data_IF_583252216730
#
_entry.id   IF_583252216730
#
_cell.length_a   1.000
_cell.length_b   1.000
_cell.length_c   1.000
_cell.angle_alpha   90.00
_cell.angle_beta   90.00
_cell.angle_gamma   90.00
#
_symmetry.space_group_name_H-M   'P 1'
#
loop_
_entity.id
_entity.type
_entity.pdbx_description
1 polymer ?
#
# COMPACT_ATOMS: atom_id res chain seq x y z
N UNK A 1 -37.36 -20.46 63.82
CA UNK A 1 -38.09 -20.56 62.73
C UNK A 1 -37.43 -19.60 61.88
N UNK A 2 -35.90 -19.77 61.48
CA UNK A 2 -34.74 -19.30 60.61
C UNK A 2 -35.16 -19.51 59.07
N UNK A 3 -35.06 -18.48 58.30
CA UNK A 3 -35.41 -18.86 57.19
C UNK A 3 -34.43 -18.22 56.46
N UNK A 4 -33.49 -19.40 55.68
CA UNK A 4 -32.70 -19.16 54.78
C UNK A 4 -32.87 -18.27 53.19
N UNK A 5 -32.01 -17.27 53.12
CA UNK A 5 -32.59 -16.27 51.74
C UNK A 5 -31.39 -17.36 50.98
N UNK A 6 -31.63 -17.69 50.43
CA UNK A 6 -31.13 -18.39 49.00
C UNK A 6 -30.57 -17.10 47.67
N UNK A 7 -29.66 -15.95 47.98
CA UNK A 7 -29.17 -14.97 46.45
C UNK A 7 -28.50 -16.11 45.28
N UNK A 8 -29.55 -16.17 44.21
CA UNK A 8 -28.83 -16.88 43.21
C UNK A 8 -27.86 -15.49 42.81
N UNK A 9 -26.45 -15.23 42.02
CA UNK A 9 -26.39 -14.37 41.27
C UNK A 9 -25.70 -15.01 39.98
N UNK A 10 -26.46 -14.15 38.93
CA UNK A 10 -26.22 -14.56 37.48
C UNK A 10 -25.48 -13.68 37.10
N UNK A 11 -24.62 -14.35 36.30
CA UNK A 11 -23.57 -13.90 36.03
C UNK A 11 -23.64 -13.98 34.28
N UNK A 12 -23.42 -12.48 33.68
CA UNK A 12 -23.73 -12.30 32.20
C UNK A 12 -22.12 -12.02 31.49
N UNK A 13 -22.16 -13.23 30.85
CA UNK A 13 -21.22 -13.57 29.69
C UNK A 13 -21.02 -12.79 28.39
N UNK A 14 -20.67 -11.49 27.97
CA UNK A 14 -20.83 -10.56 26.87
C UNK A 14 -20.14 -11.09 25.93
N UNK A 15 -20.20 -12.06 24.60
CA UNK A 15 -18.90 -12.12 23.73
C UNK A 15 -19.13 -10.94 22.88
N UNK A 16 -17.54 -9.97 22.77
CA UNK A 16 -17.64 -8.96 21.77
C UNK A 16 -16.91 -9.58 20.76
N UNK A 17 -18.18 -9.87 19.86
CA UNK A 17 -17.54 -10.32 18.12
C UNK A 17 -16.44 -9.38 17.76
N UNK A 18 -15.37 -9.26 17.68
CA UNK A 18 -14.73 -8.49 16.92
C UNK A 18 -14.54 -8.44 15.27
N UNK A 19 -15.59 -7.73 14.76
CA UNK A 19 -15.34 -7.89 13.36
C UNK A 19 -14.19 -6.97 12.45
N UNK A 20 -13.63 -7.88 11.91
CA UNK A 20 -12.42 -7.12 11.53
C UNK A 20 -13.10 -6.64 10.20
N UNK A 21 -13.47 -5.39 10.09
CA UNK A 21 -13.59 -4.55 8.74
C UNK A 21 -12.56 -3.94 8.00
N UNK A 22 -12.22 -5.07 7.04
CA UNK A 22 -11.00 -4.76 6.40
C UNK A 22 -11.70 -3.46 5.16
N UNK A 23 -11.08 -2.33 5.52
CA UNK A 23 -11.21 -0.91 4.36
C UNK A 23 -10.67 -1.30 3.19
N UNK A 24 -11.73 -1.53 2.46
CA UNK A 24 -10.99 -1.31 0.76
C UNK A 24 -9.87 -0.29 0.66
N UNK A 25 -9.22 -0.35 0.02
CA UNK A 25 -7.57 0.83 0.05
C UNK A 25 -8.48 1.88 -0.87
N UNK A 26 -6.81 2.30 -1.16
CA UNK A 26 -7.16 3.99 -1.56
C UNK A 26 -6.45 4.22 -3.05
N UNK A 27 -7.06 4.61 -3.95
CA UNK A 27 -6.15 4.82 -5.64
C UNK A 27 -6.04 6.65 -5.35
N UNK A 28 -4.99 6.74 -6.29
CA UNK A 28 -4.27 7.85 -5.85
C UNK A 28 -3.58 7.96 -7.95
N UNK A 29 -4.53 8.56 -8.74
CA UNK A 29 -4.03 8.79 -10.31
C UNK A 29 -3.58 9.92 -10.67
N UNK A 30 -2.11 10.00 -10.53
CA UNK A 30 -1.53 11.18 -11.07
C UNK A 30 -1.17 11.75 -12.54
N UNK A 31 -1.78 12.83 -12.81
CA UNK A 31 -1.77 12.75 -14.56
C UNK A 31 -0.12 12.67 -14.84
N UNK A 32 0.86 12.92 -14.03
CA UNK A 32 1.94 13.16 -14.78
C UNK A 32 2.34 14.59 -14.89
N UNK A 33 3.73 14.76 -14.80
CA UNK A 33 4.65 16.17 -14.54
C UNK A 33 5.94 15.83 -14.19
N UNK A 34 7.08 17.32 -13.91
CA UNK A 34 7.96 17.30 -13.24
C UNK A 34 7.61 17.08 -12.29
N UNK A 35 8.26 15.89 -11.04
CA UNK A 35 7.55 16.60 -9.40
C UNK A 35 8.96 17.29 -8.92
N UNK A 36 8.48 18.12 -7.91
CA UNK A 36 9.87 19.20 -7.41
C UNK A 36 9.02 19.69 -6.00
N UNK A 37 9.80 19.97 -4.71
CA UNK A 37 9.31 20.46 -3.77
C UNK A 37 9.25 21.26 -3.63
N UNK A 38 7.58 21.75 -3.23
CA UNK A 38 6.67 22.66 -2.63
C UNK A 38 6.13 23.43 -4.01
N UNK A 39 6.10 22.15 -5.11
CA UNK A 39 5.18 22.32 -6.30
C UNK A 39 3.69 21.36 -6.56
N UNK A 40 3.16 21.17 -7.81
CA UNK A 40 2.09 20.92 -7.29
C UNK A 40 1.88 19.50 -7.11
N UNK A 41 3.03 18.58 -7.10
CA UNK A 41 3.40 17.23 -6.51
C UNK A 41 2.99 16.74 -5.16
N UNK A 42 3.44 17.90 -4.28
CA UNK A 42 2.96 17.98 -2.73
C UNK A 42 1.91 17.33 -2.47
N UNK A 43 0.84 17.69 -3.03
CA UNK A 43 -0.68 17.26 -2.42
C UNK A 43 -1.29 16.46 -2.51
N UNK A 44 -0.85 15.31 -3.62
CA UNK A 44 -0.87 13.90 -4.00
C UNK A 44 0.16 12.96 -3.18
N UNK A 45 1.28 13.16 -3.26
CA UNK A 45 2.22 12.48 -2.74
C UNK A 45 2.11 12.87 -1.06
N UNK A 46 1.73 13.86 -0.47
CA UNK A 46 1.72 13.70 0.87
C UNK A 46 0.42 13.24 1.47
N UNK A 47 -0.48 13.55 0.32
CA UNK A 47 -2.05 12.52 0.68
C UNK A 47 -1.77 10.99 0.69
N UNK A 48 -0.81 10.37 -0.34
CA UNK A 48 -0.40 9.06 -0.63
C UNK A 48 0.13 8.39 0.93
N UNK A 49 1.00 9.62 1.53
CA UNK A 49 1.96 8.74 3.05
C UNK A 49 0.59 9.15 4.02
N UNK A 50 -0.25 10.02 3.83
CA UNK A 50 -1.15 10.14 4.89
C UNK A 50 -2.42 9.02 5.09
N UNK A 51 -2.54 8.34 4.14
CA UNK A 51 -3.41 7.37 3.87
C UNK A 51 -2.24 5.70 3.77
N UNK A 52 -1.31 6.28 3.77
CA UNK A 52 -0.53 5.11 4.24
C UNK A 52 -0.60 4.56 5.89
N UNK A 53 -0.32 5.69 6.49
CA UNK A 53 -0.85 5.87 7.76
C UNK A 53 0.68 6.24 7.98
N UNK A 54 1.68 7.20 7.23
CA UNK A 54 3.22 7.15 7.33
C UNK A 54 3.80 6.32 7.21
N UNK A 55 3.49 5.09 6.47
CA UNK A 55 4.23 3.69 6.71
C UNK A 55 5.29 3.37 5.04
N UNK A 56 5.41 2.20 5.12
CA UNK A 56 6.25 1.88 4.10
C UNK A 56 5.71 1.93 2.91
N UNK A 57 6.68 2.85 2.09
CA UNK A 57 6.10 2.80 0.55
C UNK A 57 7.07 1.99 -0.36
N UNK A 58 6.58 1.54 -1.26
CA UNK A 58 7.56 0.29 -2.38
C UNK A 58 7.45 1.14 -3.42
N UNK A 59 7.91 2.05 -3.99
CA UNK A 59 7.81 2.99 -5.58
C UNK A 59 8.37 1.70 -6.71
N UNK A 60 7.51 0.93 -7.57
CA UNK A 60 7.21 -0.12 -8.65
C UNK A 60 8.00 0.57 -9.64
N UNK A 61 9.01 0.06 -10.69
CA UNK A 61 8.87 0.02 -11.49
C UNK A 61 9.77 -1.17 -13.06
N UNK A 62 9.88 -0.44 -13.88
CA UNK A 62 10.57 -1.71 -15.06
C UNK A 62 12.04 -1.72 -15.29
N UNK A 63 12.23 -0.34 -14.53
CA UNK A 63 13.98 -0.26 -15.13
C UNK A 63 14.83 0.71 -13.48
N UNK A 64 16.19 0.80 -13.43
CA UNK A 64 16.58 1.75 -12.86
C UNK A 64 16.06 3.27 -12.31
N UNK A 65 16.01 3.32 -11.09
CA UNK A 65 15.70 4.92 -10.92
C UNK A 65 16.78 5.45 -9.36
N UNK A 66 16.90 6.95 -9.28
CA UNK A 66 17.58 7.22 -8.50
C UNK A 66 17.04 7.69 -7.33
N UNK A 67 17.74 8.18 -5.88
CA UNK A 67 16.96 7.96 -4.85
C UNK A 67 15.96 9.34 -5.23
N UNK A 68 15.41 10.42 -5.49
CA UNK A 68 14.97 11.37 -5.62
C UNK A 68 13.21 10.96 -5.13
N UNK A 69 12.44 10.15 -5.47
CA UNK A 69 11.28 9.70 -5.20
C UNK A 69 11.45 8.78 -3.56
N UNK A 70 12.36 8.41 -3.59
CA UNK A 70 12.34 7.34 -1.83
C UNK A 70 12.16 9.05 -1.34
N UNK A 71 13.60 9.63 -1.40
CA UNK A 71 13.40 10.55 -0.47
C UNK A 71 12.38 11.70 -0.24
N UNK A 72 11.76 11.80 -1.86
CA UNK A 72 10.63 12.63 -1.77
C UNK A 72 9.17 12.10 -0.86
N UNK A 73 8.95 10.85 -1.08
CA UNK A 73 8.02 10.06 0.22
C UNK A 73 8.09 10.32 1.37
N UNK A 74 9.83 10.38 1.83
CA UNK A 74 10.13 10.45 3.03
C UNK A 74 9.98 11.71 3.80
N UNK A 75 9.64 12.88 2.75
CA UNK A 75 10.07 14.07 3.06
C UNK A 75 8.41 14.39 3.73
N UNK A 76 7.35 13.52 3.40
CA UNK A 76 5.94 13.91 3.74
C UNK A 76 5.61 13.20 5.12
N UNK A 77 7.25 12.20 5.48
CA UNK A 77 6.76 11.57 6.70
C UNK A 77 6.19 10.08 6.31
N UNK A 78 6.75 9.75 5.33
CA UNK A 78 7.05 8.26 5.12
C UNK A 78 8.03 7.41 6.18
N UNK A 79 7.62 6.72 6.99
CA UNK A 79 8.64 5.97 7.96
C UNK A 79 10.23 5.29 6.61
N UNK A 80 9.28 4.06 5.98
CA UNK A 80 10.23 4.09 4.62
C UNK A 80 9.93 4.18 3.31
N UNK A 81 10.82 4.15 2.58
CA UNK A 81 10.33 4.42 1.15
C UNK A 81 11.47 3.75 0.35
N UNK A 82 11.55 3.19 -0.99
CA UNK A 82 12.64 2.91 -1.88
C UNK A 82 11.87 2.34 -2.97
N UNK A 83 12.86 1.97 -4.10
CA UNK A 83 12.58 1.70 -5.41
C UNK A 83 13.00 0.20 -5.36
N UNK A 84 11.84 -0.33 -6.22
CA UNK A 84 11.92 -1.88 -6.79
C UNK A 84 11.96 -2.34 -7.72
N UNK A 85 12.99 -2.34 -8.57
CA UNK A 85 12.82 -2.57 -9.91
C UNK A 85 12.19 -4.15 -10.11
N UNK A 86 11.57 -4.00 -11.34
CA UNK A 86 10.69 -5.53 -11.66
C UNK A 86 10.83 -5.55 -13.26
N UNK A 87 12.09 -5.43 -13.59
CA UNK A 87 12.50 -5.54 -15.10
C UNK A 87 12.27 -7.02 -15.92
N UNK A 88 11.61 -7.96 -15.27
CA UNK A 88 11.13 -8.91 -16.00
C UNK A 88 10.14 -9.96 -15.61
N UNK A 89 9.06 -10.73 -16.57
CA UNK A 89 8.30 -11.59 -15.82
C UNK A 89 8.68 -12.91 -14.85
N UNK A 90 9.93 -13.23 -14.97
CA UNK A 90 11.34 -14.07 -14.19
C UNK A 90 10.89 -13.48 -12.85
N UNK A 91 11.42 -12.52 -12.46
CA UNK A 91 11.05 -11.10 -11.05
C UNK A 91 10.12 -11.02 -10.75
N UNK A 92 8.90 -10.82 -11.58
CA UNK A 92 7.77 -10.79 -11.04
C UNK A 92 6.97 -11.67 -10.80
N UNK A 93 7.32 -12.49 -10.87
CA UNK A 93 6.85 -14.53 -10.75
C UNK A 93 7.56 -14.79 -9.39
N UNK A 94 7.88 -14.01 -8.86
CA UNK A 94 9.08 -14.48 -7.64
C UNK A 94 8.16 -14.76 -6.75
N UNK A 95 8.67 -15.69 -5.37
CA UNK A 95 7.75 -15.18 -3.94
C UNK A 95 8.38 -14.12 -3.30
N UNK A 96 10.02 -14.01 -3.59
CA UNK A 96 9.99 -13.10 -2.98
C UNK A 96 9.65 -11.88 -2.82
N UNK A 97 9.11 -11.25 -4.23
CA UNK A 97 9.26 -9.96 -4.81
C UNK A 97 7.60 -10.09 -4.33
N UNK A 98 6.71 -10.91 -4.40
CA UNK A 98 5.39 -10.63 -3.41
C UNK A 98 5.39 -10.54 -1.76
N UNK A 99 6.11 -11.32 -1.71
CA UNK A 99 6.12 -10.98 0.09
C UNK A 99 6.92 -9.92 0.15
N UNK A 100 7.58 -9.23 -0.16
CA UNK A 100 7.91 -7.99 -0.11
C UNK A 100 7.11 -7.00 -0.30
N UNK A 101 6.31 -6.99 -1.45
CA UNK A 101 5.22 -6.01 -2.40
C UNK A 101 4.50 -5.64 -0.68
N UNK A 102 3.58 -6.78 -0.84
CA UNK A 102 2.34 -6.98 0.53
C UNK A 102 2.63 -6.57 1.89
N UNK A 103 4.40 -6.08 2.16
CA UNK A 103 4.60 -5.92 3.33
C UNK A 103 4.56 -3.99 3.22
N UNK A 104 3.94 -3.61 1.89
CA UNK A 104 3.99 -2.06 1.92
C UNK A 104 2.63 -1.10 2.22
N UNK A 105 2.38 -0.39 2.91
CA UNK A 105 1.05 0.43 3.28
C UNK A 105 0.68 1.12 2.11
N UNK A 106 1.76 1.88 1.08
CA UNK A 106 1.58 2.10 -0.29
C UNK A 106 2.43 1.58 -1.39
N UNK A 107 1.47 1.29 -2.47
CA UNK A 107 2.61 1.00 -3.23
C UNK A 107 2.54 2.33 -4.34
N UNK A 108 3.46 2.75 -5.26
CA UNK A 108 3.78 3.86 -5.64
C UNK A 108 4.38 3.16 -7.20
N UNK A 109 3.79 3.40 -8.32
CA UNK A 109 4.13 2.75 -9.89
C UNK A 109 4.57 4.14 -10.48
N UNK A 110 5.93 4.30 -10.47
CA UNK A 110 6.86 5.12 -11.47
C UNK A 110 5.99 5.66 -12.72
N UNK A 111 6.10 6.65 -13.62
CA UNK A 111 5.97 7.12 -14.52
C UNK A 111 7.43 5.88 -15.51
N UNK A 112 7.03 6.22 -16.77
CA UNK A 112 7.73 4.83 -18.06
C UNK A 112 7.26 4.85 -19.12
N UNK A 113 7.24 3.56 -19.34
CA UNK A 113 6.42 2.95 -20.71
C UNK A 113 4.97 1.90 -20.40
N UNK A 114 3.61 2.35 -19.99
CA UNK A 114 3.05 1.99 -19.51
C UNK A 114 2.70 0.51 -19.91
N UNK A 115 2.99 -0.25 -20.65
CA UNK A 115 3.49 -1.38 -21.45
C UNK A 115 4.31 -2.06 -21.13
N UNK A 116 5.55 -2.04 -20.18
CA UNK A 116 6.44 -2.88 -19.48
C UNK A 116 5.42 -3.25 -18.21
N UNK A 117 4.64 -2.71 -17.55
CA UNK A 117 3.30 -3.15 -16.93
C UNK A 117 2.46 -4.19 -16.91
N UNK A 118 2.12 -3.85 -18.20
CA UNK A 118 0.89 -4.73 -18.83
C UNK A 118 1.53 -5.97 -19.25
N UNK A 119 3.17 -6.17 -19.95
CA UNK A 119 3.64 -7.42 -20.71
C UNK A 119 4.28 -8.11 -19.21
N UNK A 120 4.95 -7.31 -18.54
CA UNK A 120 5.62 -8.10 -16.95
C UNK A 120 5.10 -8.56 -15.98
N UNK A 121 4.25 -7.84 -15.26
CA UNK A 121 3.56 -8.10 -14.51
C UNK A 121 2.04 -8.11 -14.36
N UNK A 122 1.30 -7.92 -15.33
CA UNK A 122 -0.33 -9.09 -15.51
C UNK A 122 -0.28 -10.50 -15.58
N UNK A 123 -0.94 -10.64 -14.85
CA UNK A 123 -1.26 -12.37 -14.13
C UNK A 123 -0.11 -12.77 -13.30
N UNK A 124 1.04 -11.95 -12.79
CA UNK A 124 2.15 -12.73 -12.12
C UNK A 124 1.96 -12.38 -10.58
N UNK A 125 2.76 -12.62 -9.27
CA UNK A 125 2.50 -12.47 -8.23
C UNK A 125 3.20 -11.32 -7.85
N UNK A 126 3.04 -10.31 -8.71
CA UNK A 126 3.78 -8.19 -8.31
C UNK A 126 2.17 -8.15 -8.47
N UNK A 127 1.12 -8.33 -10.03
CA UNK A 127 -0.08 -8.21 -10.14
C UNK A 127 -1.45 -8.19 -8.68
N UNK A 128 -1.02 -9.72 -8.48
CA UNK A 128 -1.65 -10.43 -7.26
C UNK A 128 -1.28 -9.74 -5.72
N UNK A 129 0.17 -9.05 -5.91
CA UNK A 129 0.35 -7.93 -4.43
C UNK A 129 0.09 -6.93 -4.58
N UNK A 130 -0.11 -5.97 -5.78
CA UNK A 130 -0.50 -5.07 -5.58
C UNK A 130 -2.17 -4.95 -5.34
N UNK A 131 -2.85 -6.09 -5.60
CA UNK A 131 -4.32 -6.08 -5.41
C UNK A 131 -4.35 -6.82 -3.88
N UNK A 132 -3.43 -7.40 -3.41
CA UNK A 132 -2.97 -7.69 -1.84
C UNK A 132 -3.29 -6.49 -0.90
N UNK A 133 -2.46 -5.26 -1.39
CA UNK A 133 -2.23 -4.33 -0.88
C UNK A 133 -3.29 -3.25 -0.87
N UNK A 134 -3.69 -3.45 -2.04
CA UNK A 134 -5.17 -2.80 -2.30
C UNK A 134 -6.57 -3.34 -0.97
N UNK A 135 -6.57 -4.53 -1.11
CA UNK A 135 -7.47 -5.38 -0.39
C UNK A 135 -7.93 -4.99 1.11
N UNK A 136 -6.28 -5.05 1.33
CA UNK A 136 -6.05 -4.56 2.91
C UNK A 136 -5.71 -3.69 3.37
N UNK A 137 -6.42 -2.58 2.88
CA UNK A 137 -6.67 -1.44 3.14
C UNK A 137 -5.02 -0.17 2.63
N UNK A 138 -4.14 -0.77 2.31
CA UNK A 138 -3.39 -0.40 1.51
C UNK A 138 -3.26 0.99 0.32
N UNK A 139 -2.56 1.98 -0.21
CA UNK A 139 -3.01 2.84 -0.98
C UNK A 139 -2.29 2.32 -2.53
N UNK A 140 -2.58 2.64 -3.62
CA UNK A 140 -2.08 2.17 -4.90
C UNK A 140 -2.33 3.29 -5.41
N UNK A 141 -1.17 4.04 -5.90
CA UNK A 141 -0.95 4.96 -6.41
C UNK A 141 -0.20 5.16 -7.83
N UNK A 142 0.13 5.53 -8.53
CA UNK A 142 0.98 6.56 -9.79
C UNK A 142 0.70 7.32 -10.72
N UNK A 143 1.89 7.50 -11.17
CA UNK A 143 2.30 8.95 -11.74
C UNK A 143 2.35 8.50 -13.45
N UNK A 144 2.13 9.38 -14.36
CA UNK A 144 1.91 9.58 -16.04
C UNK A 144 1.96 7.46 -16.37
N UNK A 145 2.39 7.18 -16.89
CA UNK A 145 2.59 5.57 -16.81
C UNK A 145 2.10 4.85 -15.83
N UNK A 146 2.36 4.99 -14.66
CA UNK A 146 2.13 3.88 -13.78
C UNK A 146 0.90 4.43 -13.14
N UNK A 147 -0.33 5.38 -13.60
CA UNK A 147 -1.47 5.81 -13.49
C UNK A 147 -2.52 5.57 -14.67
N UNK A 148 -1.83 4.72 -15.34
CA UNK A 148 -2.75 3.91 -16.96
C UNK A 148 -3.19 2.67 -17.03
#
# INVERSE_FOLDING_TARGET
>A
MLTKTNIFSTIFFSLFLTTTIFSQGYICAVGGGSEDYNDWSDAPYSWIVNKAGNGKIIILGAGDATNWLPNYFISFGADTAFNKNISSKAIANLQTTYDEIISAKAIFLRGGDQWDYVRLWKGTKVDSAINYVFRNGGVIAGTSAGAA
#
